data_IF_652301109232
#
_entry.id   IF_652301109232
#
_cell.length_a   1.000
_cell.length_b   1.000
_cell.length_c   1.000
_cell.angle_alpha   90.00
_cell.angle_beta   90.00
_cell.angle_gamma   90.00
#
_symmetry.space_group_name_H-M   'P 1'
#
loop_
_entity.id
_entity.type
_entity.pdbx_description
1 polymer ?
#
# COMPACT_ATOMS: atom_id res chain seq x y z
N UNK A 1 27.28 9.70 6.47
CA UNK A 1 27.78 8.28 7.04
C UNK A 1 26.38 7.53 7.93
N UNK A 2 25.64 7.92 8.47
CA UNK A 2 25.03 7.44 9.46
C UNK A 2 23.60 7.23 8.42
N UNK A 3 22.91 8.31 7.42
CA UNK A 3 21.89 7.78 6.52
C UNK A 3 22.19 6.50 5.79
N UNK A 4 23.46 6.44 5.41
CA UNK A 4 23.72 4.93 4.37
C UNK A 4 23.28 4.05 5.14
N UNK A 5 23.22 3.57 6.80
CA UNK A 5 22.73 2.66 7.36
C UNK A 5 21.43 2.25 7.63
N UNK A 6 21.18 3.41 8.18
CA UNK A 6 19.74 3.76 8.67
C UNK A 6 18.26 2.79 7.34
N UNK A 7 18.64 3.52 6.57
CA UNK A 7 17.74 3.16 5.03
C UNK A 7 18.41 1.82 4.57
N UNK A 8 19.25 0.96 4.46
CA UNK A 8 19.30 -0.40 4.72
C UNK A 8 18.76 -1.62 5.64
N UNK A 9 18.91 -0.77 6.99
CA UNK A 9 18.01 -1.41 7.87
C UNK A 9 16.83 -1.01 8.28
N UNK A 10 16.39 -0.14 7.64
CA UNK A 10 14.63 0.01 7.70
C UNK A 10 14.02 -0.17 6.81
N UNK A 11 14.74 -0.41 5.50
CA UNK A 11 14.17 -1.21 4.15
C UNK A 11 13.95 -2.49 4.25
N UNK A 12 15.33 -3.27 4.84
CA UNK A 12 14.98 -5.02 4.95
C UNK A 12 13.73 -5.47 6.14
N UNK A 13 13.51 -4.19 7.16
CA UNK A 13 11.99 -4.38 8.06
C UNK A 13 11.18 -4.31 7.01
N UNK A 14 10.96 -2.84 6.04
CA UNK A 14 9.86 -3.04 5.69
C UNK A 14 8.84 -4.47 4.41
N UNK A 15 9.94 -4.54 4.38
CA UNK A 15 9.87 -5.71 3.43
C UNK A 15 9.42 -6.87 3.99
N UNK A 16 9.35 -6.88 5.73
CA UNK A 16 8.68 -7.91 6.41
C UNK A 16 6.83 -7.17 6.54
N UNK A 17 6.26 -8.05 6.09
CA UNK A 17 4.43 -7.63 6.52
C UNK A 17 4.42 -7.95 8.06
N UNK A 18 5.43 -9.01 8.35
CA UNK A 18 5.15 -9.09 10.17
C UNK A 18 5.95 -7.58 11.31
N UNK A 19 6.81 -7.16 10.60
CA UNK A 19 7.10 -5.97 10.95
C UNK A 19 6.24 -4.73 10.47
N UNK A 20 5.18 -4.77 9.84
CA UNK A 20 4.45 -3.75 9.54
C UNK A 20 3.42 -3.97 10.25
N UNK A 21 2.69 -5.00 10.40
CA UNK A 21 1.35 -5.99 11.46
C UNK A 21 2.30 -6.10 12.92
N UNK A 22 3.43 -5.30 13.31
CA UNK A 22 3.72 -5.53 14.83
C UNK A 22 3.12 -4.70 15.43
N UNK A 23 2.69 -3.58 15.34
CA UNK A 23 1.70 -2.74 16.07
C UNK A 23 0.21 -2.89 15.73
N UNK A 24 -0.16 -2.79 16.77
CA UNK A 24 -1.87 -2.44 17.11
C UNK A 24 -2.44 -2.37 16.03
N UNK A 25 -2.66 -1.48 15.71
CA UNK A 25 -2.99 0.14 14.72
C UNK A 25 -3.40 -1.22 13.62
N UNK A 26 -2.07 -1.97 12.99
CA UNK A 26 -1.47 -2.13 11.27
C UNK A 26 -2.34 -3.86 11.16
N UNK A 27 -3.07 -4.03 12.73
CA UNK A 27 -3.63 -5.38 12.47
C UNK A 27 -5.17 -5.60 11.47
N UNK A 28 -5.65 -4.40 11.63
CA UNK A 28 -7.27 -4.19 10.25
C UNK A 28 -6.66 -4.16 9.00
N UNK A 29 -5.70 -3.31 8.95
CA UNK A 29 -5.46 -3.06 7.39
C UNK A 29 -4.44 -4.24 6.80
N UNK A 30 -3.93 -5.13 7.53
CA UNK A 30 -3.31 -6.36 7.48
C UNK A 30 -4.24 -7.09 7.07
N UNK A 31 -5.51 -7.62 7.84
CA UNK A 31 -6.23 -8.47 7.91
C UNK A 31 -7.08 -8.14 6.38
N UNK A 32 -7.41 -6.62 5.91
CA UNK A 32 -7.57 -6.11 4.77
C UNK A 32 -6.95 -6.84 3.83
N UNK A 33 -5.57 -6.73 3.64
CA UNK A 33 -5.10 -7.08 2.57
C UNK A 33 -4.55 -8.50 2.35
N UNK A 34 -4.70 -9.68 3.42
CA UNK A 34 -4.73 -10.94 3.92
C UNK A 34 -6.09 -11.42 3.02
N UNK A 35 -7.19 -11.08 3.62
CA UNK A 35 -8.67 -11.57 2.94
C UNK A 35 -8.87 -10.88 0.92
N UNK A 36 -8.49 -9.90 0.58
CA UNK A 36 -8.54 -9.07 -0.75
C UNK A 36 -7.65 -10.05 -1.52
N UNK A 37 -7.33 -10.73 -1.14
CA UNK A 37 -5.84 -11.84 -1.74
C UNK A 37 -4.66 -10.94 -2.26
N UNK A 38 -4.59 -9.90 -2.09
CA UNK A 38 -3.45 -9.11 -2.15
C UNK A 38 -2.04 -9.53 -1.97
N UNK A 39 -1.74 -10.10 -0.45
CA UNK A 39 -1.23 -11.16 0.20
C UNK A 39 -0.55 -11.82 -1.02
N UNK A 40 -0.84 -12.93 -1.36
CA UNK A 40 -0.58 -13.87 -2.32
C UNK A 40 0.05 -13.08 -3.55
N UNK A 41 -0.01 -12.34 -4.86
CA UNK A 41 0.78 -11.81 -5.36
C UNK A 41 1.56 -10.46 -5.15
N UNK A 42 1.06 -9.98 -4.17
CA UNK A 42 2.51 -8.41 -3.49
C UNK A 42 2.72 -9.24 -2.09
N UNK A 43 3.72 -9.42 -1.77
CA UNK A 43 4.15 -10.38 -0.62
C UNK A 43 4.42 -9.44 0.67
N UNK A 44 4.79 -8.19 -0.02
CA UNK A 44 5.77 -7.25 0.98
C UNK A 44 4.47 -5.68 0.70
N UNK A 45 3.91 -5.21 1.87
CA UNK A 45 3.18 -4.01 2.45
C UNK A 45 3.96 -3.43 1.15
N UNK A 46 5.26 -3.04 1.49
CA UNK A 46 6.33 -2.02 0.67
C UNK A 46 6.51 -1.77 -0.71
N UNK A 47 5.70 -3.32 -1.35
CA UNK A 47 5.61 -2.66 -3.00
C UNK A 47 4.28 -2.20 -3.39
N UNK A 48 3.36 -1.82 -2.65
CA UNK A 48 2.73 -0.62 -2.56
C UNK A 48 2.68 0.46 -1.98
N UNK A 49 3.30 0.34 -0.88
CA UNK A 49 3.48 1.59 -0.38
C UNK A 49 4.93 2.41 -0.23
N UNK A 50 5.64 2.37 -1.13
CA UNK A 50 6.81 2.91 -1.12
C UNK A 50 7.17 3.42 -3.11
N UNK A 51 7.24 4.23 -2.74
CA UNK A 51 7.94 4.95 -4.34
C UNK A 51 8.57 3.75 -5.25
N UNK A 52 8.87 4.47 -6.38
CA UNK A 52 9.90 3.46 -7.32
C UNK A 52 11.29 4.49 -7.22
N UNK A 53 12.30 3.96 -7.58
CA UNK A 53 13.76 4.08 -7.22
C UNK A 53 14.17 5.12 -5.39
N UNK A 54 15.22 5.55 -5.48
CA UNK A 54 15.72 6.02 -3.73
C UNK A 54 14.97 7.10 -3.57
N UNK A 55 14.39 8.01 -4.07
CA UNK A 55 13.41 8.87 -3.61
C UNK A 55 12.07 8.05 -3.30
N UNK A 56 11.35 7.23 -3.58
CA UNK A 56 10.36 6.94 -3.25
C UNK A 56 10.39 5.70 -2.25
N UNK A 57 11.81 5.24 -2.08
CA UNK A 57 12.61 4.56 -0.84
C UNK A 57 12.65 5.66 0.32
N UNK A 58 13.03 6.51 -0.01
CA UNK A 58 13.37 7.27 1.54
C UNK A 58 11.95 8.05 1.35
N UNK A 59 11.14 8.20 0.94
CA UNK A 59 9.26 9.10 1.25
C UNK A 59 9.12 7.90 2.02
N UNK A 60 8.92 6.36 1.53
CA UNK A 60 8.72 5.31 2.22
C UNK A 60 9.35 5.52 4.02
N UNK A 61 10.37 5.31 4.24
CA UNK A 61 10.78 5.58 5.47
C UNK A 61 10.72 6.88 6.32
N UNK A 62 10.60 7.97 5.81
CA UNK A 62 9.89 9.01 6.45
C UNK A 62 8.55 8.39 7.09
N UNK A 63 7.54 8.15 6.05
CA UNK A 63 6.17 8.08 6.18
C UNK A 63 6.25 7.11 7.45
N UNK A 64 6.59 5.98 7.30
CA UNK A 64 6.95 5.02 8.55
C UNK A 64 7.21 5.45 9.88
N UNK A 65 8.46 6.54 9.69
CA UNK A 65 8.89 7.38 11.24
C UNK A 65 8.18 7.95 11.70
N UNK A 66 7.23 8.67 10.95
CA UNK A 66 5.85 9.41 11.35
C UNK A 66 5.03 8.54 11.31
N UNK A 67 4.44 7.33 11.31
CA UNK A 67 3.67 6.42 11.61
C UNK A 67 4.21 6.29 13.29
N UNK A 68 5.38 5.82 13.43
CA UNK A 68 6.13 5.21 14.67
C UNK A 68 5.97 6.56 15.64
N UNK A 69 6.40 7.95 14.92
CA UNK A 69 5.38 8.77 15.98
C UNK A 69 4.12 9.01 16.71
N UNK A 70 3.40 8.90 15.53
CA UNK A 70 1.80 8.55 15.63
C UNK A 70 1.64 8.01 16.99
N UNK A 71 1.79 6.54 16.72
CA UNK A 71 1.20 5.47 17.69
C UNK A 71 1.80 5.90 19.13
N UNK A 72 3.17 6.93 19.66
CA UNK A 72 3.27 6.96 20.89
C UNK A 72 2.74 8.64 21.46
N UNK A 73 1.94 9.38 20.43
CA UNK A 73 0.81 10.38 20.71
C UNK A 73 -0.35 10.45 20.89
N UNK A 74 -0.73 9.57 19.32
CA UNK A 74 -2.36 9.86 19.52
C UNK A 74 -2.88 8.98 20.41
N UNK A 75 -4.27 9.16 20.18
CA UNK A 75 -4.94 8.49 21.63
C UNK A 75 -5.56 7.43 20.39
N UNK A 76 -5.97 6.56 20.99
CA UNK A 76 -6.70 4.86 20.14
C UNK A 76 -7.69 5.59 19.42
N UNK A 77 -8.56 6.46 19.62
CA UNK A 77 -9.61 6.75 18.80
C UNK A 77 -9.24 7.30 17.51
N UNK A 78 -8.25 8.44 17.51
CA UNK A 78 -7.37 8.81 16.28
C UNK A 78 -6.94 7.35 15.86
N UNK A 79 -5.57 6.65 15.94
CA UNK A 79 -5.92 5.07 15.09
C UNK A 79 -6.44 4.29 14.68
N UNK A 80 -8.10 4.51 15.22
CA UNK A 80 -9.18 3.66 14.87
C UNK A 80 -9.80 4.06 13.62
N UNK A 81 -9.58 5.37 13.44
CA UNK A 81 -9.72 6.06 12.41
C UNK A 81 -10.12 6.11 11.03
N UNK A 82 -10.57 6.04 9.90
CA UNK A 82 -10.52 5.39 8.83
C UNK A 82 -9.26 5.50 8.34
N UNK A 83 -8.20 4.70 7.60
CA UNK A 83 -7.18 4.20 7.89
C UNK A 83 -6.62 5.32 6.50
N UNK A 84 -6.07 6.35 6.24
CA UNK A 84 -5.79 6.95 5.35
C UNK A 84 -4.31 6.43 4.82
N UNK A 85 -4.41 5.41 4.44
CA UNK A 85 -2.87 4.91 3.25
C UNK A 85 -2.72 5.46 2.11
N UNK A 86 -1.98 5.98 2.04
CA UNK A 86 -1.60 7.13 0.84
C UNK A 86 -0.51 5.81 0.03
N UNK A 87 -1.72 5.53 -0.94
CA UNK A 87 -1.29 4.83 -2.30
C UNK A 87 -1.60 4.89 -3.29
N UNK A 88 -1.07 6.21 -4.25
CA UNK A 88 -1.18 6.75 -5.53
C UNK A 88 -1.47 5.88 -6.24
N UNK A 89 -2.22 5.91 -7.58
CA UNK A 89 -1.98 5.39 -9.10
C UNK A 89 -0.97 4.79 -9.23
N UNK A 90 0.11 5.65 -9.58
CA UNK A 90 1.40 5.34 -9.81
C UNK A 90 2.14 4.68 -9.45
N UNK A 91 2.02 4.25 -8.04
CA UNK A 91 2.34 2.81 -7.46
C UNK A 91 1.77 1.32 -8.02
N UNK A 92 0.36 1.20 -8.63
CA UNK A 92 -0.46 0.50 -8.60
C UNK A 92 0.77 0.15 -10.67
N UNK A 93 0.37 1.45 -11.46
CA UNK A 93 0.63 1.26 -12.65
C UNK A 93 2.70 0.98 -12.53
N UNK A 94 3.70 0.40 -11.77
CA UNK A 94 4.82 0.12 -11.60
C UNK A 94 4.74 -1.70 -12.42
N UNK A 95 3.50 -2.24 -12.10
CA UNK A 95 3.14 -3.77 -12.05
C UNK A 95 2.05 -3.54 -13.34
N UNK A 96 1.01 -3.07 -13.04
CA UNK A 96 -0.09 -2.93 -13.84
C UNK A 96 -0.23 -1.73 -14.83
N UNK A 97 1.09 -1.92 -15.89
CA UNK A 97 0.76 -0.26 -16.77
C UNK A 97 -0.58 -0.73 -17.55
N UNK A 98 -1.23 0.17 -17.91
CA UNK A 98 -2.45 0.22 -19.15
C UNK A 98 -2.14 -0.20 -20.25
N UNK A 99 -0.95 0.06 -20.83
CA UNK A 99 -0.20 -0.47 -21.47
C UNK A 99 -0.23 -2.04 -22.45
N UNK A 100 -0.43 -2.65 -21.07
CA UNK A 100 -0.33 -3.97 -21.03
C UNK A 100 -1.81 -4.42 -21.49
N UNK A 101 -2.09 -5.55 -22.45
CA UNK A 101 -3.56 -5.60 -23.10
C UNK A 101 -4.07 -6.24 -22.46
N UNK A 102 -3.72 -6.94 -21.34
CA UNK A 102 -4.82 -7.79 -20.27
C UNK A 102 -5.42 -6.79 -19.13
N UNK A 103 -4.35 -5.84 -18.77
CA UNK A 103 -5.06 -4.67 -18.30
C UNK A 103 -5.74 -3.71 -18.69
N UNK A 104 -5.54 -3.41 -20.20
CA UNK A 104 -6.46 -2.61 -21.14
C UNK A 104 -7.65 -3.28 -21.39
N UNK A 105 -7.90 -4.68 -21.64
CA UNK A 105 -9.09 -5.38 -21.87
C UNK A 105 -10.25 -5.00 -20.50
N UNK A 106 -9.40 -5.82 -19.08
CA UNK A 106 -10.00 -5.73 -18.03
C UNK A 106 -10.67 -4.47 -17.85
N UNK A 107 -10.77 -2.98 -18.08
CA UNK A 107 -10.94 -1.69 -18.11
C UNK A 107 -12.02 -1.09 -18.96
N UNK A 108 -11.57 -1.72 -20.31
CA UNK A 108 -12.17 -1.11 -21.60
C UNK A 108 -13.70 -0.94 -21.66
N UNK A 109 -14.77 -1.61 -20.74
CA UNK A 109 -15.86 -1.15 -20.41
C UNK A 109 -16.08 -0.05 -19.30
N UNK A 110 -14.88 0.34 -18.63
CA UNK A 110 -15.03 1.56 -17.71
C UNK A 110 -14.30 2.22 -17.92
N UNK A 111 -13.90 2.94 -19.44
CA UNK A 111 -13.03 3.50 -19.84
C UNK A 111 -13.77 5.62 -19.49
N UNK A 112 -14.98 5.68 -19.56
CA UNK A 112 -15.25 6.83 -18.92
C UNK A 112 -15.29 7.29 -17.08
N UNK A 113 -15.45 5.85 -16.44
CA UNK A 113 -15.13 6.21 -15.48
C UNK A 113 -14.30 6.04 -14.54
N UNK A 114 -12.64 5.73 -15.34
CA UNK A 114 -11.86 5.97 -14.67
C UNK A 114 -10.80 7.38 -15.16
N UNK A 115 -11.34 8.07 -15.82
CA UNK A 115 -10.70 9.45 -16.36
C UNK A 115 -10.55 10.10 -15.30
N UNK A 116 -9.59 10.56 -14.60
CA UNK A 116 -9.23 11.34 -12.92
C UNK A 116 -9.43 11.07 -11.89
N UNK A 117 -10.04 9.49 -12.16
CA UNK A 117 -10.46 8.23 -10.28
C UNK A 117 -9.10 7.40 -10.04
N UNK A 118 -8.53 7.72 -9.19
CA UNK A 118 -7.34 6.73 -8.46
C UNK A 118 -7.47 5.36 -8.65
N UNK A 119 -6.63 4.48 -8.44
CA UNK A 119 -7.20 2.79 -8.82
C UNK A 119 -7.79 2.61 -7.40
N UNK A 120 -6.80 2.56 -6.28
CA UNK A 120 -7.75 2.53 -5.44
C UNK A 120 -9.45 2.61 -5.00
N UNK A 121 -9.81 3.50 -6.09
CA UNK A 121 -11.28 4.33 -5.74
C UNK A 121 -12.11 2.66 -6.20
N UNK A 122 -11.77 1.76 -7.15
CA UNK A 122 -12.35 0.69 -7.13
C UNK A 122 -11.54 -0.77 -6.74
N UNK A 123 -10.27 -0.78 -6.73
CA UNK A 123 -9.38 -1.67 -6.24
C UNK A 123 -8.42 -1.41 -5.08
N UNK A 124 -9.65 -1.75 -3.86
CA UNK A 124 -9.29 -1.57 -2.42
C UNK A 124 -9.55 -2.81 -1.21
N UNK A 125 -8.56 -2.76 -0.77
CA UNK A 125 -8.64 -3.88 0.48
C UNK A 125 -8.86 -4.29 1.96
N UNK A 126 -10.34 -3.50 1.83
CA UNK A 126 -10.90 -2.96 2.94
C UNK A 126 -11.81 -3.97 3.35
N UNK A 127 -12.03 -4.32 4.49
CA UNK A 127 -12.27 -6.62 5.10
C UNK A 127 -14.33 -5.96 5.18
N UNK A 128 -14.72 -4.33 5.03
CA UNK A 128 -16.16 -4.21 4.68
C UNK A 128 -16.42 -4.37 3.34
N UNK A 129 -15.69 -4.65 2.20
CA UNK A 129 -15.98 -4.58 0.65
C UNK A 129 -15.67 -5.70 0.46
N UNK A 130 -16.61 -6.42 -0.21
CA UNK A 130 -16.96 -7.30 -1.11
C UNK A 130 -16.27 -7.75 -2.57
N UNK A 131 -15.41 -6.61 -3.10
CA UNK A 131 -14.79 -6.28 -3.91
C UNK A 131 -13.51 -7.08 -3.73
N UNK A 132 -13.57 -8.28 -4.38
CA UNK A 132 -12.01 -9.42 -5.11
C UNK A 132 -11.57 -8.61 -6.34
N UNK A 133 -11.46 -7.43 -6.05
CA UNK A 133 -10.55 -6.59 -6.98
C UNK A 133 -9.17 -6.22 -6.59
N UNK A 134 -8.80 -7.68 -6.22
CA UNK A 134 -7.50 -8.28 -6.33
C UNK A 134 -7.21 -7.91 -8.14
N UNK A 135 -5.51 -7.41 -8.47
CA UNK A 135 -5.20 -6.95 -9.34
C UNK A 135 -4.45 -8.26 -9.98
N UNK A 136 -5.52 -9.18 -10.16
CA UNK A 136 -4.67 -10.73 -10.80
C UNK A 136 -3.95 -10.32 -12.01
N UNK A 137 -2.47 -10.89 -12.27
CA UNK A 137 -1.48 -10.49 -13.05
C UNK A 137 -2.52 -11.68 -14.11
#
# INVERSE_FOLDING_TARGET
MFAFMIVPGGRYLEHQPGFCNSCHEMNRPHAGWVAAGASQNHRDCIQCHSGSGITGIIEAEFRGLEQIMVHFIASEEELKGPFKSKVPSEFCTKCHSMEKPRVRAAHARFKEKMEGHPCGNCHKHLEDWEFSGEIRS
#
